data_IF_318774548024
#
_entry.id   IF_318774548024
#
_cell.length_a   1.000
_cell.length_b   1.000
_cell.length_c   1.000
_cell.angle_alpha   90.00
_cell.angle_beta   90.00
_cell.angle_gamma   90.00
#
_symmetry.space_group_name_H-M   'P 1'
#
loop_
_entity.id
_entity.type
_entity.pdbx_description
1 polymer ?
#
# COMPACT_ATOMS: atom_id res chain seq x y z
N UNK A 1 -2.85 -20.69 10.60
CA UNK A 1 -3.94 -20.29 9.66
C UNK A 1 -4.63 -18.64 9.84
N UNK A 2 -4.57 -18.22 11.03
CA UNK A 2 -5.25 -17.21 10.97
C UNK A 2 -3.91 -15.56 11.08
N UNK A 3 -2.96 -16.19 10.59
CA UNK A 3 -1.72 -15.27 10.08
C UNK A 3 -2.42 -15.08 8.63
N UNK A 4 -2.08 -15.82 7.93
CA UNK A 4 -2.42 -15.77 6.07
C UNK A 4 -4.13 -15.08 6.34
N UNK A 5 -5.04 -15.19 6.98
CA UNK A 5 -6.29 -14.57 6.76
C UNK A 5 -6.14 -12.96 7.22
N UNK A 6 -5.03 -12.73 8.27
CA UNK A 6 -5.63 -11.74 8.60
C UNK A 6 -4.57 -10.52 7.41
N UNK A 7 -3.40 -10.93 7.36
CA UNK A 7 -2.65 -10.57 6.01
C UNK A 7 -3.40 -10.25 5.25
N UNK A 8 -4.05 -11.35 4.31
CA UNK A 8 -4.80 -10.58 3.68
C UNK A 8 -6.37 -9.70 3.43
N UNK A 9 -6.69 -10.08 4.63
CA UNK A 9 -8.04 -8.96 5.26
C UNK A 9 -8.20 -7.79 4.42
N UNK A 10 -6.97 -6.68 4.22
CA UNK A 10 -6.97 -5.63 3.19
C UNK A 10 -6.27 -5.18 2.36
N UNK A 11 -5.47 -5.35 2.36
CA UNK A 11 -3.98 -5.77 1.61
C UNK A 11 -4.21 -7.12 0.84
N UNK A 12 -4.42 -6.86 -0.66
CA UNK A 12 -4.43 -8.09 -1.81
C UNK A 12 -3.01 -8.33 -2.65
N UNK A 13 -2.54 -7.15 -2.69
CA UNK A 13 -1.32 -7.11 -3.64
C UNK A 13 -0.25 -6.26 -3.76
N UNK A 14 1.11 -6.23 -4.54
CA UNK A 14 1.64 -5.14 -4.54
C UNK A 14 2.05 -5.51 -5.85
N UNK A 15 2.18 -4.03 -6.32
CA UNK A 15 3.48 -4.06 -7.96
C UNK A 15 4.58 -2.77 -7.75
N UNK A 16 5.47 -2.56 -8.55
CA UNK A 16 6.22 -1.91 -8.78
C UNK A 16 5.72 -0.97 -10.18
N UNK A 17 5.30 0.19 -10.23
CA UNK A 17 5.28 0.95 -11.74
C UNK A 17 5.88 2.63 -11.45
N UNK A 18 6.84 2.38 -12.46
CA UNK A 18 8.05 3.44 -12.67
C UNK A 18 9.12 3.69 -11.77
N UNK A 19 9.06 2.71 -10.83
CA UNK A 19 9.99 2.35 -9.48
C UNK A 19 9.65 2.90 -8.38
N UNK A 20 8.16 3.04 -8.29
CA UNK A 20 7.35 3.07 -6.79
C UNK A 20 6.50 2.30 -6.72
N UNK A 21 6.60 2.07 -5.36
CA UNK A 21 6.05 0.61 -4.69
C UNK A 21 4.24 0.63 -4.55
N UNK A 22 3.91 0.00 -5.40
CA UNK A 22 1.95 0.37 -5.65
C UNK A 22 1.50 -0.82 -4.56
N UNK A 23 0.58 -0.54 -3.62
CA UNK A 23 0.14 -1.54 -2.61
C UNK A 23 -1.19 -1.76 -3.15
N UNK A 24 -2.01 -2.69 -3.66
CA UNK A 24 -3.56 -3.28 -3.46
C UNK A 24 -4.20 -3.46 -2.25
N UNK A 25 -5.24 -2.25 -2.14
CA UNK A 25 -6.08 -3.17 -0.96
C UNK A 25 -7.56 -2.80 -1.34
N UNK A 26 -7.96 -3.42 -0.54
CA UNK A 26 -9.37 -3.74 -0.25
C UNK A 26 -10.67 -2.48 0.13
N UNK A 27 -9.86 -1.64 0.78
CA UNK A 27 -10.19 -0.41 1.53
C UNK A 27 -9.16 0.24 1.58
N UNK A 28 -9.29 1.48 1.07
CA UNK A 28 -8.49 2.92 1.57
C UNK A 28 -8.69 3.18 3.31
N UNK A 29 -7.70 4.04 3.90
CA UNK A 29 -7.32 4.24 4.91
C UNK A 29 -8.29 5.50 4.07
N UNK A 30 -9.14 6.71 5.58
CA UNK A 30 -9.03 8.23 5.17
C UNK A 30 -8.33 8.93 5.21
N UNK A 31 -8.34 10.11 5.16
CA UNK A 31 -6.98 10.83 4.64
C UNK A 31 -6.56 11.24 5.92
N UNK A 32 -7.12 11.44 7.45
CA UNK A 32 -6.61 11.46 8.51
C UNK A 32 -5.49 10.33 9.02
N UNK A 33 -6.29 9.31 8.66
CA UNK A 33 -5.51 7.22 9.10
C UNK A 33 -4.36 7.72 7.99
N UNK A 34 -4.48 8.22 6.72
CA UNK A 34 -3.49 8.27 5.98
C UNK A 34 -2.21 8.97 6.46
N UNK A 35 -2.64 10.13 7.04
CA UNK A 35 -2.03 11.45 7.39
C UNK A 35 -1.09 10.49 8.75
N UNK A 36 -1.65 9.83 9.78
CA UNK A 36 -0.98 9.09 10.85
C UNK A 36 -0.11 8.13 9.85
N UNK A 37 -0.43 7.53 9.36
CA UNK A 37 0.53 6.13 8.99
C UNK A 37 1.63 6.74 7.97
N UNK A 38 1.36 7.88 7.06
CA UNK A 38 2.77 8.48 6.90
C UNK A 38 3.62 9.08 7.59
N UNK A 39 3.24 9.75 8.96
CA UNK A 39 4.00 10.29 9.85
C UNK A 39 4.95 8.76 10.38
N UNK A 40 3.99 7.26 11.12
CA UNK A 40 4.90 6.62 11.66
C UNK A 40 5.39 5.85 10.97
N UNK A 41 5.74 5.87 9.52
CA UNK A 41 6.41 4.93 8.58
C UNK A 41 7.26 5.90 7.47
N UNK A 42 7.24 6.97 7.92
CA UNK A 42 7.80 8.03 7.23
C UNK A 42 9.43 7.78 7.40
N UNK A 43 10.11 6.93 8.62
CA UNK A 43 11.57 6.22 8.08
C UNK A 43 11.61 5.34 7.08
N UNK A 44 10.89 4.94 6.07
CA UNK A 44 10.77 4.42 5.34
C UNK A 44 10.20 4.91 4.04
N UNK A 45 9.85 5.92 3.63
CA UNK A 45 9.39 6.47 2.47
C UNK A 45 10.41 8.13 2.21
N UNK A 46 10.83 7.65 1.01
CA UNK A 46 11.91 8.88 0.83
C UNK A 46 11.18 10.05 0.16
N UNK A 47 9.82 9.78 -0.15
CA UNK A 47 8.98 11.36 0.17
C UNK A 47 8.09 11.21 1.32
N UNK A 48 8.58 10.57 2.25
CA UNK A 48 8.07 10.93 3.78
C UNK A 48 6.72 10.65 3.78
N UNK A 49 5.84 10.42 2.51
CA UNK A 49 4.08 10.48 2.30
C UNK A 49 3.62 9.39 1.43
N UNK A 50 2.72 8.83 2.48
CA UNK A 50 1.77 7.90 1.60
C UNK A 50 0.76 8.49 0.54
N UNK A 51 0.43 7.68 -0.44
CA UNK A 51 -0.53 8.62 -1.54
C UNK A 51 -1.47 8.11 -2.26
N UNK A 52 -2.98 7.99 -2.26
CA UNK A 52 -3.98 7.29 -3.00
C UNK A 52 -3.68 7.75 -4.44
N UNK A 53 -3.82 6.48 -4.98
CA UNK A 53 -3.41 6.66 -6.41
C UNK A 53 -4.80 6.21 -7.21
N UNK A 54 -4.89 6.48 -8.42
CA UNK A 54 -6.05 5.86 -9.52
C UNK A 54 -4.64 4.23 -9.86
N UNK A 55 -5.17 3.47 -10.72
CA UNK A 55 -4.68 1.98 -11.51
C UNK A 55 -4.05 2.86 -12.36
N UNK A 56 -2.79 2.63 -12.77
CA UNK A 56 -2.17 3.13 -13.72
C UNK A 56 -3.15 2.58 -15.36
N UNK A 57 -2.52 3.20 -16.66
CA UNK A 57 -3.50 2.54 -17.94
C UNK A 57 -2.88 0.96 -18.38
N UNK A 58 -1.70 0.95 -17.75
CA UNK A 58 -1.34 -0.32 -18.12
C UNK A 58 -1.94 -1.67 -17.17
N UNK A 59 -2.15 -1.19 -16.04
CA UNK A 59 -2.97 -2.11 -14.88
C UNK A 59 -4.26 -2.25 -15.03
N UNK A 60 -5.10 -0.95 -16.17
CA UNK A 60 -6.40 -0.74 -16.73
C UNK A 60 -6.36 -1.68 -18.00
N UNK A 61 -5.42 -2.02 -18.81
CA UNK A 61 -5.11 -2.16 -20.05
C UNK A 61 -5.00 -4.15 -19.99
N UNK A 62 -4.64 -4.48 -18.53
CA UNK A 62 -4.42 -5.86 -18.51
C UNK A 62 -5.34 -6.32 -17.57
N UNK A 63 -6.17 -5.39 -17.18
CA UNK A 63 -7.65 -6.02 -16.36
C UNK A 63 -6.78 -6.52 -14.67
N UNK A 64 -5.20 -6.08 -14.39
CA UNK A 64 -5.39 -6.28 -12.80
C UNK A 64 -6.00 -5.50 -11.72
N UNK A 65 -7.28 -5.48 -11.69
CA UNK A 65 -8.56 -5.10 -10.69
C UNK A 65 -8.28 -3.86 -10.62
N UNK A 66 -8.89 -3.19 -11.91
CA UNK A 66 -8.26 -1.46 -12.10
C UNK A 66 -9.42 -1.52 -10.34
N UNK A 67 -10.60 -1.83 -10.59
CA UNK A 67 -11.48 -0.84 -9.53
C UNK A 67 -11.05 -0.85 -7.91
N UNK A 68 -10.25 -1.65 -7.52
CA UNK A 68 -9.79 -1.83 -6.25
C UNK A 68 -8.79 -0.69 -5.61
N UNK A 69 -9.02 -0.11 -4.57
CA UNK A 69 -7.75 1.13 -4.10
C UNK A 69 -6.38 0.91 -4.18
N UNK A 70 -6.10 1.48 -4.36
CA UNK A 70 -4.36 1.91 -4.50
C UNK A 70 -3.60 2.73 -3.98
N UNK A 71 -2.58 2.16 -3.06
CA UNK A 71 -1.66 3.01 -2.27
C UNK A 71 -0.25 3.05 -2.80
N UNK A 72 0.24 4.72 -3.23
CA UNK A 72 1.55 4.65 -3.56
C UNK A 72 2.28 4.99 -2.52
N UNK A 73 3.69 4.45 -2.14
CA UNK A 73 4.73 4.28 -1.61
C UNK A 73 5.98 4.47 -2.35
N UNK A 74 6.80 5.73 -1.97
CA UNK A 74 8.32 5.53 -2.11
C UNK A 74 8.99 4.93 -1.55
N UNK A 75 8.96 3.74 -1.25
CA UNK A 75 9.71 3.02 -0.48
C UNK A 75 11.18 2.97 -0.65
N UNK A 76 11.89 3.19 0.61
CA UNK A 76 13.59 3.03 -0.08
C UNK A 76 13.83 1.50 -0.19
N UNK A 77 13.37 0.61 -0.83
CA UNK A 77 13.54 -0.92 -1.20
C UNK A 77 14.53 -1.73 -0.27
N UNK A 78 14.49 -1.42 0.93
CA UNK A 78 15.85 -2.05 2.08
C UNK A 78 14.92 -2.43 3.28
N UNK A 79 14.11 -1.36 4.20
CA UNK A 79 13.09 -1.81 4.98
C UNK A 79 11.96 -2.97 4.66
N UNK A 80 12.21 -3.93 4.44
CA UNK A 80 10.71 -4.95 4.17
C UNK A 80 10.25 -4.82 5.09
N UNK A 81 10.70 -5.19 6.98
CA UNK A 81 10.30 -5.61 8.06
C UNK A 81 9.44 -4.69 8.45
N UNK A 82 9.51 -3.76 7.97
CA UNK A 82 9.10 -2.33 8.58
C UNK A 82 7.40 -2.15 7.67
N UNK A 83 8.06 -1.91 6.13
CA UNK A 83 7.24 -2.56 5.31
C UNK A 83 5.51 -3.82 5.80
N UNK A 84 6.60 -4.92 5.79
CA UNK A 84 5.39 -5.66 6.76
C UNK A 84 4.77 -5.19 7.66
N UNK A 85 4.97 -4.34 8.64
CA UNK A 85 4.40 -3.30 9.59
C UNK A 85 3.57 -2.22 9.07
N UNK A 86 3.53 -2.06 8.10
CA UNK A 86 2.73 -0.77 7.27
C UNK A 86 1.64 -2.04 7.01
N UNK A 87 1.99 -3.27 6.25
CA UNK A 87 0.76 -3.82 6.03
C UNK A 87 -0.33 -4.78 7.27
N UNK A 88 0.36 -4.70 7.74
CA UNK A 88 0.30 -5.05 9.21
C UNK A 88 -1.23 -3.98 9.57
N UNK A 89 -0.12 -2.64 9.44
CA UNK A 89 -0.95 -1.58 10.09
C UNK A 89 -2.50 -1.28 9.34
N UNK A 90 -2.11 -1.46 7.62
CA UNK A 90 -3.79 -1.32 6.46
C UNK A 90 -4.66 -2.77 6.84
N UNK A 91 -4.00 -3.72 7.72
CA UNK A 91 -5.11 -4.72 7.43
C UNK A 91 -5.67 -4.33 8.89
N UNK A 92 -5.42 -3.31 9.40
CA UNK A 92 -6.37 -3.15 10.95
C UNK A 92 -7.88 -2.52 10.85
N UNK A 93 -7.86 -1.94 9.45
CA UNK A 93 -9.03 -1.34 8.62
C UNK A 93 -10.64 -1.80 7.74
#
# INVERSE_FOLDING_TARGET
>A
VAEIEGFYRNYHSQRYVDGVLVLRLQRLPDEPSLARLSEEFADILRSGTLRAVEASQEEISEGDFPEMPRLALDFDQRSHGRLRRLIDALNAF
#
